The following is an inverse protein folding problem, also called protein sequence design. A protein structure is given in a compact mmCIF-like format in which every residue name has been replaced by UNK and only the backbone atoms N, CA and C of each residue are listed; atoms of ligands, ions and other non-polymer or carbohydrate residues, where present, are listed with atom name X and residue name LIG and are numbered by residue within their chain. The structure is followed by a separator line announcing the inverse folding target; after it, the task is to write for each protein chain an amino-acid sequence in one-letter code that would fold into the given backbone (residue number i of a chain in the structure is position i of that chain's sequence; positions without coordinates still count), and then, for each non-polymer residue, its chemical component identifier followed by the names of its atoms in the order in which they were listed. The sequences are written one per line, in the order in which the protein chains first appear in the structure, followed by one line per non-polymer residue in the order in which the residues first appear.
data_IF_206354816492
#
_entry.id   IF_206354816492
#
_cell.length_a   1.000
_cell.length_b   1.000
_cell.length_c   1.000
_cell.angle_alpha   90.00
_cell.angle_beta   90.00
_cell.angle_gamma   90.00
#
_symmetry.space_group_name_H-M   'P 1'
#
loop_
_entity.id
_entity.type
_entity.pdbx_description
1 polymer ?
#
# COMPACT_ATOMS: atom_id res chain seq x y z
N UNK A 1 26.97 -11.37 15.47
CA UNK A 1 26.28 -10.43 15.76
C UNK A 1 24.84 -10.87 16.52
N UNK A 2 24.26 -9.63 16.74
CA UNK A 2 23.08 -9.73 17.72
C UNK A 2 21.99 -11.01 17.42
N UNK A 3 21.55 -11.09 16.40
CA UNK A 3 20.39 -11.95 15.97
C UNK A 3 21.25 -13.59 16.35
N UNK A 4 22.17 -13.61 15.87
CA UNK A 4 23.20 -14.87 16.19
C UNK A 4 23.45 -14.83 17.78
N UNK A 5 23.79 -14.05 18.61
CA UNK A 5 23.11 -14.01 20.11
C UNK A 5 22.19 -14.37 20.60
N UNK A 6 21.07 -13.89 20.43
CA UNK A 6 19.55 -14.32 20.52
C UNK A 6 19.19 -15.27 20.19
N UNK A 7 19.45 -16.23 18.74
CA UNK A 7 18.86 -16.83 18.21
C UNK A 7 17.37 -17.13 18.57
N UNK A 8 16.70 -15.72 17.83
CA UNK A 8 15.36 -15.83 17.56
C UNK A 8 14.67 -17.39 16.96
N UNK A 9 13.63 -17.69 17.41
CA UNK A 9 12.62 -18.42 16.44
C UNK A 9 11.86 -17.63 15.30
N UNK A 10 11.61 -16.40 15.80
CA UNK A 10 11.10 -15.65 14.57
C UNK A 10 11.43 -13.79 14.86
N UNK A 11 11.53 -13.46 13.53
CA UNK A 11 11.72 -12.12 13.54
C UNK A 11 10.64 -11.38 13.51
N UNK A 12 9.98 -10.38 14.27
CA UNK A 12 9.23 -9.56 13.75
C UNK A 12 9.52 -8.39 13.05
N UNK A 13 9.07 -8.46 11.86
CA UNK A 13 9.68 -7.04 10.64
C UNK A 13 8.23 -5.97 10.99
N UNK A 14 8.69 -4.66 11.96
CA UNK A 14 8.00 -3.71 11.96
C UNK A 14 8.34 -2.40 11.45
N UNK A 15 9.20 -2.38 10.46
CA UNK A 15 9.83 -1.67 9.27
C UNK A 15 9.40 -1.14 8.55
N UNK A 16 8.32 0.34 7.91
CA UNK A 16 7.72 0.65 7.30
C UNK A 16 8.59 1.40 6.22
N UNK A 17 8.32 0.96 4.58
CA UNK A 17 8.94 1.71 3.57
C UNK A 17 9.84 1.26 3.50
N UNK A 18 10.67 1.54 1.86
CA UNK A 18 12.63 1.57 1.92
C UNK A 18 13.00 0.07 1.91
N UNK A 19 13.97 -0.64 2.70
CA UNK A 19 14.59 -1.53 2.46
C UNK A 19 14.10 -2.52 3.51
N UNK A 20 13.25 -2.25 4.24
CA UNK A 20 12.38 -3.19 5.03
C UNK A 20 11.08 -3.65 4.76
N UNK A 21 10.58 -2.67 3.49
CA UNK A 21 9.17 -3.22 2.95
C UNK A 21 9.38 -3.94 1.44
N UNK A 22 10.38 -3.01 1.17
CA UNK A 22 10.94 -3.57 -0.69
C UNK A 22 11.37 -5.47 -1.06
N UNK A 23 11.33 -5.78 0.41
CA UNK A 23 12.01 -7.41 -0.24
C UNK A 23 13.67 -7.05 0.57
N UNK A 24 13.94 -6.19 0.31
CA UNK A 24 15.93 -6.63 0.10
C UNK A 24 16.16 -6.73 1.94
N UNK A 25 15.73 -6.58 2.54
CA UNK A 25 15.76 -7.32 4.16
C UNK A 25 15.33 -8.50 3.98
N UNK A 26 14.02 -8.94 3.49
CA UNK A 26 13.71 -10.20 3.70
C UNK A 26 14.30 -11.11 2.40
N UNK A 27 15.26 -11.09 1.62
CA UNK A 27 15.83 -11.57 1.12
C UNK A 27 17.22 -12.12 1.72
N UNK A 28 17.51 -11.22 2.43
CA UNK A 28 18.82 -11.60 3.35
C UNK A 28 18.12 -12.49 4.47
N UNK A 29 17.36 -12.24 4.90
CA UNK A 29 17.12 -13.44 6.01
C UNK A 29 16.59 -14.57 5.21
N UNK A 30 15.72 -14.55 4.22
CA UNK A 30 15.81 -16.08 3.45
C UNK A 30 17.12 -16.54 3.20
N UNK A 31 17.90 -15.88 2.47
CA UNK A 31 19.46 -16.28 2.31
C UNK A 31 20.04 -16.83 3.57
N UNK A 32 19.61 -16.09 4.74
CA UNK A 32 20.35 -16.25 6.23
C UNK A 32 19.64 -17.41 6.97
N UNK A 33 18.60 -18.54 6.22
CA UNK A 33 17.27 -19.15 6.90
C UNK A 33 16.94 -18.71 8.13
N UNK A 34 16.89 -17.28 8.28
CA UNK A 34 16.18 -16.68 9.37
C UNK A 34 14.84 -16.44 9.18
N UNK A 35 13.99 -16.97 9.93
CA UNK A 35 11.98 -17.03 9.62
C UNK A 35 11.71 -15.36 10.56
N UNK A 36 10.47 -14.65 9.75
CA UNK A 36 10.27 -13.76 9.86
C UNK A 36 8.77 -13.55 9.62
N UNK A 37 8.30 -12.35 10.29
CA UNK A 37 6.79 -12.17 10.10
C UNK A 37 6.26 -11.48 8.28
N UNK A 38 5.27 -11.61 7.95
CA UNK A 38 5.02 -11.07 7.03
C UNK A 38 5.14 -11.35 5.57
N UNK A 39 5.07 -10.73 4.58
CA UNK A 39 5.76 -11.09 3.17
C UNK A 39 6.71 -11.28 2.89
N UNK A 40 7.45 -12.63 1.79
CA UNK A 40 8.59 -13.23 0.94
C UNK A 40 8.95 -11.50 0.79
N UNK A 41 10.00 -11.61 0.28
CA UNK A 41 10.92 -10.55 -0.90
C UNK A 41 10.34 -10.56 -1.72
N UNK A 42 9.68 -11.44 -2.97
CA UNK A 42 9.25 -11.49 -4.09
C UNK A 42 7.82 -10.51 -3.61
N UNK A 43 6.69 -10.99 -2.68
CA UNK A 43 6.21 -10.20 -2.76
C UNK A 43 6.06 -8.87 -2.05
N UNK A 44 7.14 -8.74 -1.61
CA UNK A 44 7.52 -6.93 -0.44
C UNK A 44 7.84 -6.71 -2.22
N UNK A 45 8.44 -7.07 -2.92
CA UNK A 45 9.40 -6.37 -4.10
C UNK A 45 8.33 -5.62 -5.08
N UNK A 46 6.82 -6.88 -5.35
CA UNK A 46 6.07 -6.83 -6.18
C UNK A 46 5.07 -5.91 -5.70
N UNK A 47 4.51 -5.71 -4.45
CA UNK A 47 3.78 -4.85 -3.74
C UNK A 47 4.24 -3.44 -3.97
N UNK A 48 5.38 -3.25 -3.31
CA UNK A 48 6.64 -1.76 -3.60
C UNK A 48 6.51 -1.26 -4.82
N UNK A 49 6.38 -1.91 -5.35
CA UNK A 49 6.14 -1.44 -7.36
C UNK A 49 4.95 -1.27 -7.89
N UNK A 50 4.50 0.02 -8.06
CA UNK A 50 3.42 0.28 -8.15
C UNK A 50 3.00 -0.08 -9.70
N UNK A 51 3.60 0.36 -10.63
CA UNK A 51 3.74 -0.68 -12.12
C UNK A 51 3.72 -1.75 -11.66
N UNK A 52 4.26 -2.83 -11.62
CA UNK A 52 4.41 -4.53 -11.54
C UNK A 52 2.83 -4.86 -10.75
N UNK A 53 2.55 -4.05 -9.28
CA UNK A 53 0.98 -4.54 -8.62
C UNK A 53 0.11 -4.15 -9.78
N UNK A 54 -0.04 -3.00 -9.95
CA UNK A 54 -1.20 -2.45 -11.25
C UNK A 54 -1.75 -3.39 -12.30
N UNK A 55 -0.20 -3.75 -13.05
CA UNK A 55 -0.19 -4.08 -14.48
C UNK A 55 -0.80 -5.89 -13.74
N UNK A 56 -0.75 -6.63 -12.43
CA UNK A 56 -0.86 -8.10 -12.18
C UNK A 56 -2.34 -7.77 -12.32
N UNK A 57 -2.83 -6.74 -10.98
CA UNK A 57 -4.13 -6.08 -10.76
C UNK A 57 -4.94 -5.95 -11.29
N UNK A 58 -4.83 -5.38 -12.68
CA UNK A 58 -5.78 -5.50 -14.08
C UNK A 58 -5.49 -5.94 -14.91
N UNK A 59 -4.66 -7.00 -15.40
CA UNK A 59 -4.35 -8.30 -15.54
C UNK A 59 -5.52 -9.68 -15.54
N UNK A 60 -5.80 -9.32 -13.79
CA UNK A 60 -6.87 -10.28 -12.94
C UNK A 60 -7.69 -9.40 -12.97
N UNK A 61 -8.22 -8.57 -13.96
CA UNK A 61 -9.77 -8.46 -13.95
C UNK A 61 -10.28 -7.05 -12.93
N UNK A 62 -9.79 -6.97 -12.07
CA UNK A 62 -9.67 -5.78 -11.04
C UNK A 62 -9.84 -3.91 -11.58
N UNK A 63 -9.91 -3.14 -11.20
CA UNK A 63 -9.87 -1.63 -11.44
C UNK A 63 -8.49 -0.85 -10.88
N UNK A 64 -7.74 -0.50 -11.45
CA UNK A 64 -6.67 0.29 -11.46
C UNK A 64 -7.08 1.83 -11.88
N UNK A 65 -6.46 3.10 -11.42
CA UNK A 65 -6.44 4.22 -12.46
C UNK A 65 -6.00 3.92 -13.70
N UNK A 66 -6.30 4.67 -14.85
CA UNK A 66 -5.01 4.79 -16.12
C UNK A 66 -4.02 4.86 -15.84
N UNK A 67 -3.20 4.46 -15.92
CA UNK A 67 -1.38 4.87 -15.88
C UNK A 67 -0.64 4.56 -17.06
N UNK A 68 0.26 5.42 -16.71
CA UNK A 68 1.49 5.56 -17.68
C UNK A 68 3.04 5.62 -17.09
N UNK A 69 4.26 5.30 -17.08
CA UNK A 69 5.00 5.48 -16.45
C UNK A 69 6.28 6.63 -17.22
N UNK A 70 7.22 7.03 -16.96
CA UNK A 70 8.05 7.35 -17.66
C UNK A 70 9.72 7.02 -16.47
N UNK A 71 10.29 6.60 -17.35
CA UNK A 71 11.68 5.84 -16.26
C UNK A 71 12.62 7.35 -16.90
N UNK A 72 13.62 7.97 -16.01
CA UNK A 72 14.76 8.61 -16.07
C UNK A 72 15.64 9.13 -17.68
N UNK A 73 15.68 8.17 -17.73
CA UNK A 73 16.68 7.65 -19.07
C UNK A 73 15.73 7.55 -20.08
N UNK A 74 14.77 7.98 -20.30
CA UNK A 74 13.46 7.59 -21.34
C UNK A 74 13.41 8.75 -22.57
N UNK A 75 13.64 8.72 -23.54
CA UNK A 75 13.23 9.33 -24.69
C UNK A 75 11.59 9.50 -25.18
N UNK A 76 11.02 8.74 -25.01
CA UNK A 76 9.66 9.24 -24.81
C UNK A 76 9.49 10.95 -24.37
N UNK A 77 8.97 11.77 -25.53
CA UNK A 77 8.22 13.13 -25.32
C UNK A 77 7.54 12.91 -24.27
N UNK A 78 7.21 14.06 -22.71
CA UNK A 78 6.05 13.99 -21.99
C UNK A 78 5.26 14.32 -22.54
N UNK A 79 5.17 15.21 -23.88
CA UNK A 79 3.87 15.62 -24.54
C UNK A 79 3.14 14.15 -25.07
N UNK A 80 3.73 13.25 -25.01
CA UNK A 80 2.97 11.58 -25.22
C UNK A 80 2.22 11.40 -24.53
N UNK A 81 2.67 11.66 -23.08
CA UNK A 81 2.18 11.29 -22.23
C UNK A 81 1.17 11.95 -21.16
N UNK A 82 1.22 12.84 -21.48
CA UNK A 82 0.20 14.03 -21.01
C UNK A 82 -0.83 14.18 -21.34
N UNK A 83 -0.83 14.18 -22.82
CA UNK A 83 -2.44 14.09 -23.95
C UNK A 83 -2.98 12.74 -24.13
N UNK A 84 -2.44 11.93 -22.82
CA UNK A 84 -3.48 10.99 -22.85
C UNK A 84 -4.44 11.15 -21.61
N UNK A 85 -4.18 12.02 -20.81
CA UNK A 85 -4.97 12.19 -19.25
C UNK A 85 -5.68 13.66 -19.73
N UNK A 86 -6.40 13.59 -19.07
CA UNK A 86 -7.41 14.79 -18.10
C UNK A 86 -7.00 15.09 -16.72
N UNK A 87 -7.05 16.20 -16.55
CA UNK A 87 -6.88 17.12 -15.41
C UNK A 87 -7.92 16.79 -14.73
N UNK A 88 -7.56 16.53 -12.85
CA UNK A 88 -6.24 16.22 -12.71
C UNK A 88 -5.30 15.01 -12.95
N UNK A 89 -4.13 15.12 -12.55
CA UNK A 89 -3.48 13.97 -12.57
C UNK A 89 -2.41 13.62 -11.17
N UNK A 90 -2.45 12.47 -11.06
CA UNK A 90 -1.44 11.67 -10.01
C UNK A 90 -0.34 11.61 -10.53
N UNK A 91 0.47 12.30 -10.12
CA UNK A 91 1.94 12.31 -10.39
C UNK A 91 2.75 11.69 -9.64
N UNK A 92 3.40 10.23 -9.11
CA UNK A 92 3.92 9.81 -8.10
C UNK A 92 5.47 8.99 -8.60
N UNK A 93 6.37 8.89 -7.51
CA UNK A 93 7.21 7.45 -7.84
C UNK A 93 6.60 6.40 -7.92
N UNK A 94 7.32 5.17 -9.02
CA UNK A 94 7.04 4.10 -9.27
C UNK A 94 7.22 3.12 -7.76
N UNK A 95 7.51 3.22 -6.74
CA UNK A 95 9.22 2.30 -5.92
C UNK A 95 9.05 3.07 -4.36
N UNK A 96 7.68 3.89 -4.22
CA UNK A 96 7.85 4.86 -3.02
C UNK A 96 6.72 4.54 -2.26
N UNK A 97 6.74 4.60 -0.62
CA UNK A 97 5.85 4.53 0.53
C UNK A 97 5.44 5.67 0.91
N UNK A 98 4.59 6.14 1.91
CA UNK A 98 3.93 7.24 2.83
C UNK A 98 3.72 8.57 1.89
N UNK A 99 3.55 8.44 0.46
CA UNK A 99 3.02 9.42 -0.52
C UNK A 99 4.35 10.63 -0.79
N UNK A 100 5.30 10.14 -0.52
CA UNK A 100 6.25 10.82 -0.66
C UNK A 100 6.69 11.17 -2.47
N UNK A 101 6.96 12.65 -2.65
CA UNK A 101 7.35 12.86 -3.95
C UNK A 101 6.14 12.63 -4.76
N UNK A 102 4.91 12.48 -4.30
CA UNK A 102 3.27 12.68 -5.23
C UNK A 102 2.89 14.27 -5.06
N UNK A 103 2.14 14.40 -6.35
CA UNK A 103 1.29 15.50 -6.76
C UNK A 103 1.04 15.09 -7.18
N UNK A 104 -0.49 15.94 -7.22
CA UNK A 104 -1.98 15.97 -8.05
C UNK A 104 -2.26 17.50 -8.37
N UNK A 105 -1.60 17.63 -9.79
CA UNK A 105 -1.52 18.56 -10.97
C UNK A 105 -2.77 19.14 -11.41
N UNK A 106 -2.62 20.03 -11.81
CA UNK A 106 -4.29 20.60 -12.07
C UNK A 106 -4.50 21.73 -13.77
N UNK A 107 -3.02 21.81 -13.89
CA UNK A 107 -2.83 22.19 -15.19
C UNK A 107 -1.44 21.86 -15.27
N UNK A 108 -1.19 22.86 -16.95
CA UNK A 108 0.29 22.35 -17.47
C UNK A 108 1.50 22.93 -16.61
N UNK A 109 0.93 24.36 -15.91
CA UNK A 109 2.50 24.66 -15.04
C UNK A 109 3.12 23.93 -14.31
N UNK A 110 2.06 22.82 -13.71
CA UNK A 110 2.42 22.43 -12.19
C UNK A 110 3.21 21.00 -13.18
N UNK A 111 3.26 20.21 -14.00
CA UNK A 111 4.00 19.57 -14.28
C UNK A 111 5.49 19.40 -14.15
N UNK A 112 6.15 20.09 -14.65
CA UNK A 112 7.82 19.93 -14.66
C UNK A 112 8.02 20.48 -12.99
N UNK A 113 7.73 20.56 -12.13
CA UNK A 113 7.44 20.60 -10.74
C UNK A 113 7.34 19.45 -9.72
N UNK A 114 6.39 18.40 -10.65
CA UNK A 114 6.25 17.21 -10.36
C UNK A 114 6.55 16.42 -10.88
N UNK A 115 7.32 16.13 -11.68
CA UNK A 115 8.11 15.63 -12.66
C UNK A 115 9.54 15.48 -11.79
N UNK A 116 9.85 16.80 -11.11
CA UNK A 116 11.53 16.75 -11.10
C UNK A 116 11.31 16.20 -9.55
N UNK A 117 10.00 16.54 -8.81
CA UNK A 117 9.98 16.05 -7.18
C UNK A 117 9.51 14.42 -7.35
N UNK A 118 8.65 13.80 -8.12
CA UNK A 118 9.27 12.18 -8.13
C UNK A 118 10.33 11.88 -8.83
N UNK A 119 10.89 12.58 -9.33
CA UNK A 119 12.39 11.54 -9.79
C UNK A 119 13.32 12.18 -8.83
N UNK A 120 13.46 12.93 -7.28
CA UNK A 120 13.75 13.17 -6.32
C UNK A 120 13.90 11.70 -5.75
N UNK A 121 13.18 11.00 -5.87
CA UNK A 121 12.64 9.40 -5.20
C UNK A 121 12.52 8.31 -5.35
N UNK A 122 12.55 8.30 -7.00
CA UNK A 122 12.56 7.35 -7.81
C UNK A 122 13.18 7.37 -9.34
N UNK A 123 13.95 6.58 -9.85
CA UNK A 123 14.34 6.25 -11.39
C UNK A 123 13.23 6.49 -12.11
N UNK A 124 11.66 5.74 -11.88
CA UNK A 124 10.57 5.62 -12.62
C UNK A 124 9.20 6.45 -11.97
N UNK A 125 8.74 6.99 -12.74
CA UNK A 125 7.39 8.03 -12.24
C UNK A 125 6.40 7.12 -12.83
N UNK A 126 5.22 7.80 -12.49
CA UNK A 126 3.78 7.58 -12.73
C UNK A 126 2.94 8.43 -13.19
N UNK A 127 2.52 8.97 -14.51
CA UNK A 127 0.83 9.63 -14.09
C UNK A 127 -0.02 8.40 -13.99
N UNK A 128 -0.99 9.30 -13.07
CA UNK A 128 -2.00 8.07 -13.11
C UNK A 128 -3.22 9.11 -13.43
N UNK A 129 -4.53 8.64 -13.92
CA UNK A 129 -6.30 9.48 -13.55
C UNK A 129 -6.04 9.62 -12.30
N UNK A 130 -6.90 10.79 -11.93
CA UNK A 130 -7.56 11.09 -10.84
C UNK A 130 -8.56 10.79 -10.60
N UNK A 131 -8.92 9.18 -10.04
CA UNK A 131 -10.01 9.17 -9.14
C UNK A 131 -10.87 9.79 -7.95
N UNK A 132 -11.52 10.60 -8.49
CA UNK A 132 -12.38 11.17 -7.41
C UNK A 132 -13.04 10.49 -6.61
N UNK A 133 -13.83 11.21 -5.34
CA UNK A 133 -14.55 10.18 -4.12
C UNK A 133 -13.59 9.66 -3.18
N UNK A 134 -14.27 8.80 -2.44
CA UNK A 134 -13.69 8.26 -0.81
C UNK A 134 -12.24 7.49 -0.82
N UNK A 135 -11.94 7.58 -0.29
CA UNK A 135 -10.37 6.63 0.37
C UNK A 135 -10.90 5.72 1.10
N UNK A 136 -10.54 4.46 0.54
CA UNK A 136 -10.95 3.00 1.44
C UNK A 136 -9.96 2.63 1.54
N UNK A 137 -9.71 2.01 2.74
CA UNK A 137 -8.69 0.88 3.28
C UNK A 137 -9.06 -0.19 4.03
N UNK A 138 -8.13 -1.63 2.86
CA UNK A 138 -8.74 -2.97 3.47
C UNK A 138 -7.81 -3.62 4.20
N UNK A 139 -7.95 -3.59 5.67
CA UNK A 139 -6.90 -4.76 5.88
C UNK A 139 -6.18 -5.84 6.15
N UNK A 140 -5.67 -6.57 5.73
CA UNK A 140 -5.93 -8.25 5.39
C UNK A 140 -5.02 -8.79 6.74
N UNK A 141 -5.55 -9.99 7.32
CA UNK A 141 -4.61 -10.20 8.56
C UNK A 141 -4.86 -12.16 8.16
N UNK A 142 -4.07 -12.48 8.10
CA UNK A 142 -3.95 -13.84 7.76
C UNK A 142 -4.95 -14.21 6.40
N UNK A 143 -4.69 -13.79 5.50
CA UNK A 143 -5.39 -13.59 4.05
C UNK A 143 -6.99 -12.98 4.37
N UNK A 144 -7.53 -12.79 5.82
CA UNK A 144 -8.70 -12.51 5.77
C UNK A 144 -9.01 -10.90 5.68
N UNK A 145 -9.69 -10.22 5.03
CA UNK A 145 -10.06 -8.77 5.65
C UNK A 145 -10.97 -8.50 6.45
N UNK A 146 -9.90 -7.59 7.23
CA UNK A 146 -10.66 -6.77 8.47
C UNK A 146 -11.76 -5.82 7.90
N UNK A 147 -12.58 -5.59 9.37
CA UNK A 147 -13.36 -4.08 8.53
C UNK A 147 -12.63 -3.01 8.52
N UNK A 148 -13.20 -2.12 6.88
CA UNK A 148 -13.07 -1.47 6.31
C UNK A 148 -12.61 0.03 6.69
N UNK A 149 -11.81 0.42 6.76
CA UNK A 149 -11.57 1.63 6.89
C UNK A 149 -11.79 2.89 5.95
N UNK A 150 -12.56 4.07 6.09
CA UNK A 150 -12.80 5.40 5.14
C UNK A 150 -11.73 6.25 5.72
N UNK A 151 -10.58 6.58 4.81
CA UNK A 151 -9.65 7.59 5.46
C UNK A 151 -10.59 9.33 4.79
N UNK A 152 -11.03 10.08 5.72
CA UNK A 152 -11.21 11.11 5.57
C UNK A 152 -10.03 12.39 5.74
N UNK A 153 -9.19 12.75 5.06
CA UNK A 153 -8.47 14.38 5.35
C UNK A 153 -9.57 15.41 5.54
N UNK A 154 -9.05 16.25 6.09
CA UNK A 154 -10.11 17.22 6.47
C UNK A 154 -9.76 18.78 5.58
N UNK A 155 -8.56 18.40 4.85
CA UNK A 155 -8.55 19.10 4.52
C UNK A 155 -7.43 18.37 2.89
N UNK A 156 -7.69 18.67 1.71
CA UNK A 156 -6.57 18.11 0.62
C UNK A 156 -7.22 16.76 0.60
N UNK A 157 -5.76 16.13 0.36
CA UNK A 157 -5.71 14.44 0.38
C UNK A 157 -4.84 14.45 1.03
N UNK A 158 -4.92 12.68 1.45
CA UNK A 158 -3.81 12.21 2.17
C UNK A 158 -2.55 11.73 1.74
N UNK A 159 -2.08 13.09 1.95
CA UNK A 159 -0.39 12.99 2.06
C UNK A 159 0.27 12.35 2.91
N UNK A 160 1.47 12.52 3.04
CA UNK A 160 2.49 12.63 4.53
C UNK A 160 2.22 13.26 6.23
N UNK A 161 1.71 14.51 5.61
CA UNK A 161 1.12 15.34 6.79
C UNK A 161 -0.17 14.96 7.21
N UNK A 162 -0.73 14.52 6.57
CA UNK A 162 -2.41 13.65 7.19
C UNK A 162 -2.19 12.42 8.00
N UNK A 163 -0.90 11.77 7.28
CA UNK A 163 -0.62 10.51 7.87
C UNK A 163 -0.11 10.15 9.10
N UNK A 164 0.69 11.54 9.36
CA UNK A 164 1.49 11.45 10.96
C UNK A 164 1.35 12.45 11.38
N UNK A 165 0.13 13.51 11.29
CA UNK A 165 -0.22 14.39 12.45
C UNK A 165 -1.92 14.21 13.16
N UNK A 166 -1.55 13.92 14.04
CA UNK A 166 -2.92 13.53 14.81
C UNK A 166 -4.04 15.08 14.76
N UNK A 167 -5.03 14.78 14.45
CA UNK A 167 -6.30 15.31 14.42
C UNK A 167 -6.58 16.02 12.85
N UNK A 168 -6.32 15.38 11.46
CA UNK A 168 -5.90 15.90 10.26
C UNK A 168 -6.50 15.23 9.07
N UNK A 169 -6.60 13.88 9.86
CA UNK A 169 -7.32 13.21 9.18
C UNK A 169 -8.66 12.42 10.28
N UNK A 170 -10.04 12.23 9.89
CA UNK A 170 -10.78 11.44 10.39
C UNK A 170 -10.95 9.98 9.75
N UNK A 171 -10.84 8.99 10.44
CA UNK A 171 -11.07 8.14 10.16
C UNK A 171 -12.46 7.18 10.39
N UNK A 172 -13.07 6.62 9.69
CA UNK A 172 -14.37 5.32 10.28
C UNK A 172 -14.14 4.22 10.00
N UNK A 173 -14.47 3.66 10.91
CA UNK A 173 -14.08 2.14 11.07
C UNK A 173 -15.23 1.33 11.73
N UNK A 174 -16.41 1.02 11.14
CA UNK A 174 -16.58 0.11 9.89
C UNK A 174 -16.36 1.56 9.05
N UNK A 175 -16.17 1.92 7.80
CA UNK A 175 -16.54 2.39 7.03
C UNK A 175 -18.28 2.84 6.14
N UNK A 176 -18.45 3.80 6.10
CA UNK A 176 -20.28 4.10 5.92
C UNK A 176 -20.33 3.49 4.28
N UNK A 177 -20.08 2.40 4.09
CA UNK A 177 -20.77 1.55 2.85
C UNK A 177 -21.73 0.49 3.12
N UNK A 178 -22.19 0.16 1.95
CA UNK A 178 -23.61 -0.65 2.11
C UNK A 178 -22.47 -2.22 2.53
N UNK A 179 -23.40 -3.10 2.90
CA UNK A 179 -23.11 -4.30 3.52
C UNK A 179 -22.57 -5.24 2.02
N UNK A 180 -23.45 -5.10 0.98
CA UNK A 180 -22.92 -5.14 -0.74
C UNK A 180 -20.88 -4.32 -0.88
N UNK A 181 -21.17 -3.47 -0.82
CA UNK A 181 -19.77 -2.11 -1.22
C UNK A 181 -18.81 -2.79 -0.25
N UNK A 182 -19.17 -3.50 1.25
CA UNK A 182 -17.95 -3.93 1.89
C UNK A 182 -17.78 -5.08 1.90
N UNK A 183 -18.86 -6.31 1.75
CA UNK A 183 -18.08 -7.56 1.03
C UNK A 183 -17.63 -7.46 -0.32
N UNK A 184 -17.71 -6.41 -1.33
CA UNK A 184 -17.20 -6.49 -2.88
C UNK A 184 -15.52 -5.69 -2.50
N UNK A 185 -15.72 -4.91 -1.79
CA UNK A 185 -14.09 -4.61 -1.61
C UNK A 185 -13.55 -5.89 -0.72
N UNK A 186 -14.10 -6.19 0.30
CA UNK A 186 -13.13 -6.71 1.07
C UNK A 186 -12.66 -7.95 0.59
N UNK A 187 -13.86 -8.67 -0.58
CA UNK A 187 -13.19 -9.62 -1.33
C UNK A 187 -12.25 -9.45 -2.62
N UNK A 188 -11.93 -8.40 -3.19
CA UNK A 188 -11.32 -7.83 -3.84
C UNK A 188 -10.08 -7.80 -3.57
N UNK A 189 -10.55 -7.38 -1.97
CA UNK A 189 -8.58 -7.09 -1.28
C UNK A 189 -8.24 -8.38 -1.03
N UNK A 190 -8.86 -9.38 -0.88
CA UNK A 190 -8.35 -10.76 -0.19
C UNK A 190 -8.05 -11.42 -1.40
N UNK A 191 -8.46 -11.57 -2.40
CA UNK A 191 -8.25 -11.74 -4.07
C UNK A 191 -6.79 -11.20 -4.58
N UNK A 192 -6.97 -9.45 -4.32
CA UNK A 192 -5.62 -8.89 -4.67
C UNK A 192 -4.01 -9.42 -4.09
N UNK A 193 -4.38 -10.00 -2.65
CA UNK A 193 -3.77 -10.56 -1.34
C UNK A 193 -2.79 -11.92 -1.69
N UNK A 194 -3.64 -12.49 -2.31
CA UNK A 194 -3.71 -13.46 -3.05
C UNK A 194 -2.85 -13.64 -4.22
N UNK A 195 -2.95 -12.76 -5.15
CA UNK A 195 -2.55 -12.80 -6.14
C UNK A 195 -0.83 -12.23 -6.31
N UNK A 196 -0.93 -11.61 -5.57
CA UNK A 196 0.82 -10.70 -5.15
C UNK A 196 1.57 -12.00 -4.27
N UNK A 197 0.81 -13.14 -3.98
CA UNK A 197 1.49 -14.01 -3.05
C UNK A 197 1.77 -13.44 -1.65
N UNK A 198 0.88 -12.20 -1.00
CA UNK A 198 1.27 -11.83 0.41
C UNK A 198 0.95 -12.67 1.11
N UNK A 199 1.66 -12.46 2.58
CA UNK A 199 1.42 -13.64 4.01
C UNK A 199 1.39 -12.74 5.06
N UNK A 200 1.12 -13.38 5.87
CA UNK A 200 1.04 -12.41 7.28
C UNK A 200 -0.30 -11.65 7.31
N UNK A 201 -0.02 -10.18 6.79
CA UNK A 201 -0.67 -9.00 7.15
C UNK A 201 -0.69 -8.04 5.63
N UNK A 202 -1.32 -7.47 5.18
CA UNK A 202 -1.19 -5.94 4.60
C UNK A 202 -2.08 -5.28 4.58
N UNK A 203 -1.66 -4.19 3.89
CA UNK A 203 -2.92 -3.12 3.98
C UNK A 203 -2.99 -2.38 2.18
N UNK A 204 -4.27 -3.06 2.18
CA UNK A 204 -4.32 -2.74 0.05
C UNK A 204 -5.65 -1.25 0.33
N UNK A 205 -5.19 -0.13 -0.36
CA UNK A 205 -5.69 1.06 -0.29
C UNK A 205 -6.26 1.13 -1.49
N UNK A 206 -7.54 1.96 -2.01
CA UNK A 206 -8.51 2.06 -2.45
C UNK A 206 -8.89 3.27 -2.94
N UNK A 207 -9.36 3.71 -4.20
CA UNK A 207 -10.15 4.78 -4.38
C UNK A 207 -11.53 4.58 -4.64
N UNK A 208 -12.88 5.05 -3.93
CA UNK A 208 -14.06 4.94 -4.19
C UNK A 208 -15.05 6.01 -4.61
N UNK A 209 -15.15 6.11 -6.03
CA UNK A 209 -15.82 6.83 -7.41
C UNK A 209 -17.56 7.00 -6.42
N UNK A 210 -18.33 6.05 -5.79
CA UNK A 210 -19.30 5.86 -5.25
C UNK A 210 -20.09 4.65 -6.26
N UNK A 211 -18.70 4.04 -7.09
CA UNK A 211 -19.62 2.97 -7.68
C UNK A 211 -18.75 1.91 -7.80
N UNK A 212 -17.43 2.34 -8.04
CA UNK A 212 -15.70 1.04 -8.50
C UNK A 212 -14.86 1.72 -7.49
N UNK A 213 -14.26 0.65 -7.19
CA UNK A 213 -12.96 0.27 -6.15
C UNK A 213 -11.85 0.39 -7.05
N UNK A 214 -11.26 1.18 -7.29
CA UNK A 214 -9.82 1.46 -7.79
C UNK A 214 -8.72 0.77 -7.04
N UNK A 215 -8.49 -0.32 -7.04
CA UNK A 215 -6.94 -0.45 -6.32
C UNK A 215 -5.68 0.44 -6.53
N UNK A 216 -5.13 1.38 -5.32
CA UNK A 216 -4.04 1.82 -5.45
C UNK A 216 -2.80 1.68 -5.07
N UNK A 217 -2.55 0.96 -4.27
CA UNK A 217 -1.43 0.11 -3.74
C UNK A 217 -1.87 -0.75 -2.87
N UNK A 218 -0.78 -1.85 -2.46
CA UNK A 218 -0.72 -2.94 -1.31
C UNK A 218 0.63 -2.43 -0.69
N UNK A 219 0.64 -2.39 0.68
CA UNK A 219 1.24 -2.51 1.74
C UNK A 219 1.53 -3.73 2.88
N UNK A 220 3.04 -4.29 2.53
CA UNK A 220 3.13 -5.52 2.77
C UNK A 220 3.94 -5.16 4.88
N UNK A 221 4.36 -3.95 5.02
CA UNK A 221 4.32 -3.76 6.00
C UNK A 221 3.89 -2.21 6.55
N UNK A 222 2.36 -2.34 6.71
CA UNK A 222 1.91 -1.15 7.00
C UNK A 222 2.27 -0.84 8.63
N UNK A 223 2.19 0.73 8.77
CA UNK A 223 2.41 1.29 9.70
C UNK A 223 1.54 0.36 11.69
N UNK A 224 2.05 -0.23 12.56
CA UNK A 224 1.53 -0.24 13.67
C UNK A 224 1.74 0.19 14.71
N UNK A 225 1.78 1.62 14.71
CA UNK A 225 0.89 3.06 15.86
C UNK A 225 -0.25 2.64 16.28
N UNK A 226 -0.86 3.41 17.53
CA UNK A 226 -2.25 3.36 17.83
C UNK A 226 -3.02 3.81 16.86
N UNK A 227 -2.63 5.12 15.71
CA UNK A 227 -2.89 5.33 15.16
C UNK A 227 -2.80 5.09 13.37
N UNK A 228 -2.44 3.77 13.60
CA UNK A 228 -2.22 2.88 12.39
C UNK A 228 -3.55 2.43 11.94
N UNK A 229 -3.96 2.35 10.70
CA UNK A 229 -5.29 2.00 10.07
C UNK A 229 -5.25 0.13 10.76
N UNK A 230 -4.36 -0.10 10.52
CA UNK A 230 -4.34 -2.01 10.91
C UNK A 230 -4.41 -2.09 12.23
N UNK A 231 -3.97 -1.81 12.86
CA UNK A 231 -4.73 -1.82 14.84
C UNK A 231 -6.09 -1.32 14.90
N UNK A 232 -6.37 -0.29 13.91
CA UNK A 232 -7.41 0.78 13.74
C UNK A 232 -8.80 -0.92 13.18
N UNK A 233 -8.63 -0.90 12.13
CA UNK A 233 -9.20 -2.24 11.61
C UNK A 233 -9.71 -3.41 12.41
N UNK A 234 -8.49 -3.96 12.56
CA UNK A 234 -8.24 -5.20 14.09
C UNK A 234 -9.51 -4.96 15.13
N UNK A 235 -9.13 -3.46 15.61
CA UNK A 235 -9.67 -3.21 17.05
C UNK A 235 -11.07 -2.82 16.61
N UNK A 236 -11.76 -2.69 15.48
CA UNK A 236 -13.05 -2.88 15.73
C UNK A 236 -13.74 -4.13 14.98
N UNK A 237 -12.87 -5.16 14.83
CA UNK A 237 -12.83 -6.83 14.64
C UNK A 237 -13.00 -7.09 15.71
N UNK A 238 -12.64 -6.66 16.72
CA UNK A 238 -12.99 -6.80 18.51
C UNK A 238 -11.14 -7.82 18.88
N UNK A 239 -10.36 -7.35 17.77
CA UNK A 239 -9.13 -7.85 18.09
C UNK A 239 -7.93 -6.83 18.91
N UNK A 240 -7.50 -7.22 19.78
CA UNK A 240 -6.77 -6.66 21.24
C UNK A 240 -5.24 -6.41 19.70
N UNK A 241 -4.73 -5.18 20.73
CA UNK A 241 -3.16 -5.06 19.57
C UNK A 241 -2.51 -6.13 20.06
N UNK A 242 -2.41 -6.72 21.44
CA UNK A 242 -1.73 -7.93 21.54
C UNK A 242 -1.64 -9.14 20.62
N UNK A 243 -3.14 -9.09 20.63
CA UNK A 243 -3.81 -10.13 19.75
C UNK A 243 -3.49 -10.30 18.47
N UNK A 244 -3.41 -8.86 17.84
CA UNK A 244 -3.24 -8.81 16.30
C UNK A 244 -1.41 -9.24 15.86
N UNK A 245 -0.31 -8.76 16.77
CA UNK A 245 0.71 -9.05 17.06
C UNK A 245 1.26 -10.77 17.00
N UNK A 246 0.01 -11.49 18.34
CA UNK A 246 0.06 -12.63 18.83
C UNK A 246 -0.05 -13.61 17.17
N UNK A 247 -0.97 -12.91 16.62
CA UNK A 247 -1.57 -13.44 15.27
C UNK A 247 -0.69 -13.67 14.01
N UNK A 248 -0.46 -12.38 13.93
CA UNK A 248 0.93 -11.97 12.72
C UNK A 248 2.04 -13.20 13.24
N UNK A 249 2.82 -12.90 14.50
CA UNK A 249 3.63 -14.19 15.05
C UNK A 249 3.35 -15.80 14.56
N UNK A 250 2.29 -16.10 15.21
CA UNK A 250 1.73 -16.81 14.46
C UNK A 250 1.29 -17.75 13.08
N UNK A 251 0.98 -16.74 12.50
CA UNK A 251 0.93 -17.08 10.96
C UNK A 251 2.25 -17.34 10.62
N UNK A 252 3.68 -16.78 10.86
CA UNK A 252 4.70 -17.00 10.44
C UNK A 252 5.10 -18.51 11.31
N UNK A 253 4.81 -18.67 12.79
CA UNK A 253 5.25 -20.01 13.13
C UNK A 253 4.85 -21.05 12.12
N UNK A 254 3.19 -20.99 12.17
CA UNK A 254 2.46 -22.02 10.76
C UNK A 254 3.25 -21.99 9.52
N UNK A 255 3.30 -20.95 9.22
CA UNK A 255 4.33 -20.98 7.52
C UNK A 255 5.43 -21.67 7.83
N UNK A 256 6.35 -21.50 8.68
CA UNK A 256 7.73 -22.22 8.69
C UNK A 256 7.37 -23.43 9.69
N UNK A 257 6.21 -24.03 10.05
CA UNK A 257 5.76 -25.54 10.68
C UNK A 257 6.78 -26.02 11.43
N UNK A 258 6.80 -24.55 12.29
CA UNK A 258 7.50 -25.08 14.29
C UNK A 258 6.38 -24.85 15.09
#
# INVERSE_FOLDING_TARGET
NKIETLNPDVIFIGLHGGEGENGGLQKLFEYLNIHFTGSSSFSSAIAMNKKISKLLVKNDGFLVPEFLCLSKDSEIGLDKIITKFNFPIVVKPVDSGSSVGLSIIYNDDEIENAIELAFQHSNEIMFEEYIAGREITVAILEGKALPVVEVKPKQGWYDYKHKYTKGETIYEVPANLSEQETRTVQSIAEQIFKLLKCSGYARIDFRYNGNDFYFLELNTLPGMTELSLVPMSAKAAGISFEELINRILMDAFNRYNM
#
